data_IF_336123050784
#
_entry.id   IF_336123050784
#
_cell.length_a   1.000
_cell.length_b   1.000
_cell.length_c   1.000
_cell.angle_alpha   90.00
_cell.angle_beta   90.00
_cell.angle_gamma   90.00
#
_symmetry.space_group_name_H-M   'P 1'
#
loop_
_entity.id
_entity.type
_entity.pdbx_description
1 polymer ?
#
# COMPACT_ATOMS: atom_id res chain seq x y z
N UNK A 1 10.75 19.59 -4.98
CA UNK A 1 11.10 20.40 -3.34
C UNK A 1 12.08 19.89 -2.87
N UNK A 2 12.52 20.87 -2.13
CA UNK A 2 13.65 19.98 -0.97
C UNK A 2 13.10 18.82 -0.09
N UNK A 3 13.80 18.34 0.72
CA UNK A 3 13.03 17.67 2.01
C UNK A 3 12.49 18.95 2.87
N UNK A 4 12.96 19.75 3.00
CA UNK A 4 13.17 21.19 4.07
C UNK A 4 12.02 22.04 3.77
N UNK A 5 11.23 21.79 2.26
CA UNK A 5 10.00 22.75 1.64
C UNK A 5 9.17 21.93 2.11
N UNK A 6 9.09 20.48 2.05
CA UNK A 6 8.15 19.67 2.19
C UNK A 6 7.51 19.57 3.78
N UNK A 7 9.01 19.85 4.68
CA UNK A 7 8.59 19.27 5.87
C UNK A 7 8.04 21.10 6.49
N UNK A 8 8.49 22.05 6.05
CA UNK A 8 7.83 23.43 6.31
C UNK A 8 6.46 23.32 5.68
N UNK A 9 5.98 22.88 4.76
CA UNK A 9 4.64 22.68 4.23
C UNK A 9 3.78 21.90 4.99
N UNK A 10 4.16 20.59 5.76
CA UNK A 10 3.17 19.80 5.79
C UNK A 10 3.22 20.38 7.52
N UNK A 11 3.93 21.02 7.98
CA UNK A 11 4.11 21.55 9.48
C UNK A 11 2.90 22.37 9.79
N UNK A 12 1.98 22.71 8.40
CA UNK A 12 1.16 23.73 8.80
C UNK A 12 -0.19 22.98 9.45
N UNK A 13 -0.14 21.45 8.81
CA UNK A 13 -1.39 20.32 8.91
C UNK A 13 -0.92 20.00 10.55
N UNK A 14 -2.31 19.83 11.19
CA UNK A 14 -3.17 19.00 12.20
C UNK A 14 -2.46 17.64 12.54
N UNK A 15 -2.94 16.84 11.23
CA UNK A 15 -2.25 15.74 11.31
C UNK A 15 -0.88 15.53 11.20
N UNK A 16 -0.48 14.30 12.11
CA UNK A 16 0.64 13.55 12.09
C UNK A 16 1.00 12.72 11.43
N UNK A 17 -0.07 12.15 10.77
CA UNK A 17 -0.14 11.10 9.72
C UNK A 17 0.11 11.52 7.99
N UNK A 18 1.38 10.78 8.03
CA UNK A 18 1.94 10.95 6.18
C UNK A 18 2.09 10.33 5.46
N UNK A 19 1.50 10.33 4.29
CA UNK A 19 1.35 9.05 3.45
C UNK A 19 1.83 9.11 2.13
N UNK A 20 3.33 8.67 2.00
CA UNK A 20 4.20 8.55 1.35
C UNK A 20 3.93 7.71 0.18
N UNK A 21 3.30 7.95 -1.18
CA UNK A 21 2.68 7.70 -1.96
C UNK A 21 3.16 8.47 -3.49
N UNK A 22 2.74 7.97 -4.82
CA UNK A 22 2.93 8.52 -5.70
C UNK A 22 3.06 7.38 -6.91
N UNK A 23 3.54 7.87 -8.17
CA UNK A 23 3.99 7.08 -9.33
C UNK A 23 4.47 5.69 -8.31
N UNK A 24 6.21 4.91 -8.39
CA UNK A 24 6.58 4.74 -7.68
C UNK A 24 7.44 5.15 -6.56
N UNK A 25 7.47 5.41 -5.28
CA UNK A 25 7.95 6.38 -4.63
C UNK A 25 9.67 6.01 -4.41
N UNK A 26 9.44 4.49 -4.01
CA UNK A 26 10.73 3.98 -4.36
C UNK A 26 11.82 4.05 -5.48
N UNK A 27 11.37 4.86 -6.60
CA UNK A 27 12.24 5.46 -7.78
C UNK A 27 12.97 6.25 -7.32
N UNK A 28 12.57 7.28 -6.24
CA UNK A 28 13.00 8.52 -6.52
C UNK A 28 14.41 8.34 -5.25
N UNK A 29 15.44 8.58 -5.42
CA UNK A 29 16.53 8.01 -4.95
C UNK A 29 16.34 8.80 -3.07
N UNK A 30 16.09 10.09 -2.96
CA UNK A 30 15.34 10.81 -2.11
C UNK A 30 14.65 10.42 -0.81
N UNK A 31 13.56 9.47 -0.98
CA UNK A 31 12.80 8.68 -0.50
C UNK A 31 13.16 8.09 0.72
N UNK A 32 13.97 7.82 1.14
CA UNK A 32 14.41 6.75 2.11
C UNK A 32 14.54 8.07 2.95
N UNK A 33 15.64 9.24 2.50
CA UNK A 33 15.62 10.27 3.44
C UNK A 33 14.70 11.19 4.19
N UNK A 34 13.25 10.80 3.02
CA UNK A 34 12.30 11.77 3.44
C UNK A 34 11.66 11.05 4.42
N UNK A 35 11.56 9.42 4.30
CA UNK A 35 11.36 8.72 5.65
C UNK A 35 11.84 9.13 6.32
N UNK A 36 12.75 8.87 6.82
CA UNK A 36 13.51 8.94 8.09
C UNK A 36 13.50 10.57 8.65
N UNK A 37 13.22 11.66 7.66
CA UNK A 37 13.13 13.13 8.39
C UNK A 37 12.01 12.58 9.18
N UNK A 38 10.72 12.63 8.38
CA UNK A 38 9.39 12.47 8.62
C UNK A 38 9.32 11.35 10.03
N UNK A 39 9.66 10.38 10.36
CA UNK A 39 9.89 9.80 11.72
C UNK A 39 10.59 10.29 12.15
N UNK A 40 11.44 10.41 12.14
CA UNK A 40 12.52 11.64 12.95
C UNK A 40 11.86 12.64 13.98
N UNK A 41 10.75 13.37 13.00
CA UNK A 41 10.10 14.53 13.41
C UNK A 41 8.96 13.89 13.99
N UNK A 42 8.65 12.76 14.48
CA UNK A 42 7.59 12.61 15.21
C UNK A 42 6.20 11.81 14.50
N UNK A 43 6.29 12.25 13.25
CA UNK A 43 4.71 11.32 11.92
C UNK A 43 5.58 10.07 12.38
N UNK A 44 4.00 9.79 12.18
CA UNK A 44 3.50 8.23 11.28
C UNK A 44 3.28 7.88 10.05
N UNK A 45 4.48 7.87 9.38
CA UNK A 45 4.52 7.40 8.33
C UNK A 45 3.69 6.05 7.03
N UNK A 46 2.78 5.99 6.30
CA UNK A 46 2.70 5.40 5.47
C UNK A 46 3.69 5.02 4.01
N UNK A 47 4.15 4.08 3.69
CA UNK A 47 4.69 4.29 2.49
C UNK A 47 4.07 3.24 1.49
N UNK A 48 3.33 3.64 0.68
CA UNK A 48 2.34 2.60 -0.22
C UNK A 48 3.60 2.65 -1.49
N UNK A 49 3.56 1.56 -1.83
CA UNK A 49 4.48 1.18 -2.78
C UNK A 49 3.86 -0.19 -4.32
N UNK A 50 4.37 -0.39 -5.02
CA UNK A 50 3.60 -1.16 -5.92
C UNK A 50 3.96 -2.70 -5.92
N UNK A 51 5.58 -2.55 -5.47
CA UNK A 51 6.23 -3.78 -5.19
C UNK A 51 7.19 -4.41 -6.12
N UNK A 52 7.31 -3.40 -7.49
CA UNK A 52 8.51 -3.64 -8.27
C UNK A 52 9.72 -3.25 -7.93
N UNK A 53 10.24 -2.77 -6.88
CA UNK A 53 11.53 -2.62 -6.22
C UNK A 53 11.96 -3.40 -4.87
N UNK A 54 12.66 -4.24 -5.19
CA UNK A 54 13.36 -4.70 -3.60
C UNK A 54 13.16 -3.59 -2.47
N UNK A 55 12.50 -4.25 -1.33
CA UNK A 55 11.94 -3.67 0.10
C UNK A 55 12.90 -3.58 0.77
N UNK A 56 13.88 -4.88 1.12
CA UNK A 56 14.90 -5.41 1.62
C UNK A 56 15.47 -4.49 2.78
N UNK A 57 16.03 -3.46 2.20
CA UNK A 57 16.68 -2.52 2.40
C UNK A 57 15.91 -1.51 3.77
N UNK A 58 14.58 -0.88 3.08
CA UNK A 58 14.07 -0.18 3.89
C UNK A 58 13.39 -1.00 4.84
N UNK A 59 12.58 -2.12 4.74
CA UNK A 59 12.19 -2.79 5.86
C UNK A 59 13.61 -3.13 7.25
N UNK A 60 14.76 -2.93 6.90
CA UNK A 60 15.76 -3.19 7.98
C UNK A 60 16.13 -1.74 8.56
N UNK A 61 16.54 -0.84 7.19
CA UNK A 61 16.30 0.63 7.90
C UNK A 61 15.26 1.21 8.71
N UNK A 62 14.43 1.22 8.62
CA UNK A 62 13.12 1.34 9.36
C UNK A 62 11.87 0.17 10.67
N UNK A 63 13.12 -0.78 10.79
CA UNK A 63 12.17 -1.64 11.80
C UNK A 63 12.42 -0.99 13.07
N UNK A 64 13.21 -0.05 13.45
CA UNK A 64 13.10 0.78 14.67
C UNK A 64 12.34 1.72 15.16
N UNK A 65 11.42 2.00 13.79
CA UNK A 65 10.44 2.72 14.25
C UNK A 65 8.81 2.17 14.44
N UNK A 66 8.95 0.74 14.41
CA UNK A 66 7.84 -0.28 14.75
C UNK A 66 6.99 0.37 14.15
N UNK A 67 5.54 0.12 14.63
CA UNK A 67 4.32 0.65 14.05
C UNK A 67 4.30 2.27 13.42
N UNK A 68 4.77 3.04 13.95
CA UNK A 68 4.61 4.10 13.04
C UNK A 68 5.42 4.37 11.60
N UNK A 69 5.98 3.10 11.50
CA UNK A 69 6.15 3.40 9.75
C UNK A 69 5.72 2.08 9.48
N UNK A 70 4.95 1.80 8.20
CA UNK A 70 4.18 0.85 8.05
C UNK A 70 4.12 0.87 6.02
N UNK A 71 4.42 -0.31 5.62
CA UNK A 71 4.49 -0.82 4.04
C UNK A 71 3.02 -1.49 3.95
N UNK A 72 2.44 -0.16 2.91
CA UNK A 72 1.79 -0.98 2.25
C UNK A 72 1.98 -1.47 0.63
N UNK A 73 2.06 -2.48 0.54
CA UNK A 73 2.56 -3.17 -0.66
C UNK A 73 1.40 -3.27 -1.52
N UNK A 74 1.37 -2.41 -2.68
CA UNK A 74 0.14 -2.93 -4.13
C UNK A 74 0.41 -4.16 -4.53
N UNK A 75 0.16 -4.95 -4.68
CA UNK A 75 0.59 -6.19 -5.64
C UNK A 75 -0.39 -5.73 -6.72
N UNK A 76 0.19 -5.19 -8.18
CA UNK A 76 -0.52 -5.31 -9.14
C UNK A 76 -1.10 -6.65 -9.76
N UNK A 77 -2.84 -6.46 -10.09
CA UNK A 77 -3.32 -7.84 -10.73
C UNK A 77 -3.13 -7.36 -11.70
N UNK A 78 -3.47 -9.03 -12.41
CA UNK A 78 -3.75 -8.83 -14.39
C UNK A 78 -4.25 -7.84 -14.79
N UNK A 79 -5.35 -7.38 -14.28
CA UNK A 79 -6.52 -6.50 -14.95
C UNK A 79 -5.44 -5.01 -15.22
N UNK A 80 -4.57 -5.00 -14.22
CA UNK A 80 -3.36 -3.62 -14.37
C UNK A 80 -2.16 -4.16 -15.23
N UNK A 81 -2.33 -5.39 -16.43
CA UNK A 81 -1.34 -5.53 -17.31
C UNK A 81 0.57 -5.24 -16.81
N UNK A 82 0.43 -5.12 -15.31
CA UNK A 82 1.84 -5.09 -14.87
C UNK A 82 2.00 -6.23 -13.43
N UNK A 83 1.04 -7.77 -13.48
CA UNK A 83 1.76 -8.36 -12.41
C UNK A 83 2.85 -8.89 -12.75
N UNK A 84 3.26 -9.03 -13.85
CA UNK A 84 4.34 -9.66 -14.71
C UNK A 84 5.47 -8.58 -14.01
N UNK A 85 5.46 -7.69 -13.70
CA UNK A 85 6.25 -6.64 -13.05
C UNK A 85 6.67 -6.75 -11.48
N UNK A 86 6.00 -7.55 -10.80
CA UNK A 86 5.93 -7.20 -9.18
C UNK A 86 6.79 -8.06 -8.69
N UNK A 87 7.81 -8.05 -8.12
CA UNK A 87 8.84 -8.82 -7.09
C UNK A 87 8.09 -9.48 -6.00
N UNK A 88 7.70 -10.63 -5.86
CA UNK A 88 6.46 -11.35 -5.26
C UNK A 88 7.34 -11.66 -3.73
N UNK A 89 8.90 -11.41 -3.86
CA UNK A 89 10.22 -11.80 -3.18
C UNK A 89 9.86 -11.04 -2.00
N UNK A 90 9.17 -9.77 -2.01
CA UNK A 90 8.81 -8.65 -0.67
C UNK A 90 7.97 -9.34 -0.07
N UNK A 91 6.76 -10.19 0.17
CA UNK A 91 5.92 -10.77 0.72
C UNK A 91 6.33 -11.03 2.06
N UNK A 92 6.94 -12.09 1.87
CA UNK A 92 7.93 -12.53 2.96
C UNK A 92 8.37 -11.35 4.00
N UNK A 93 9.04 -10.27 3.24
CA UNK A 93 9.77 -8.90 4.25
C UNK A 93 8.33 -8.26 4.87
N UNK A 94 7.49 -8.43 4.77
CA UNK A 94 6.22 -7.52 5.47
C UNK A 94 6.28 -8.39 6.73
N UNK A 95 6.56 -7.21 7.55
CA UNK A 95 5.90 -7.38 9.17
C UNK A 95 4.39 -7.31 9.33
N UNK A 96 4.00 -7.46 10.85
CA UNK A 96 2.70 -7.66 11.08
C UNK A 96 2.04 -6.77 10.87
N UNK A 97 2.51 -5.37 11.16
CA UNK A 97 1.72 -4.34 10.70
C UNK A 97 1.94 -3.28 9.93
N UNK A 98 2.76 -4.37 8.87
CA UNK A 98 2.21 -3.75 7.59
C UNK A 98 1.15 -4.73 6.95
N UNK A 99 0.67 -4.14 5.27
CA UNK A 99 -0.53 -4.24 4.98
C UNK A 99 0.28 -5.13 3.28
N UNK A 100 -0.54 -5.96 2.85
CA UNK A 100 -0.96 -6.57 1.11
C UNK A 100 -1.80 -5.86 0.78
N UNK A 101 -1.54 -4.95 -0.07
CA UNK A 101 -2.80 -4.81 -0.85
C UNK A 101 -3.55 -5.41 -1.94
N UNK A 102 -4.27 -5.99 -2.45
CA UNK A 102 -4.58 -6.39 -4.03
C UNK A 102 -5.39 -4.99 -4.24
N UNK A 103 -5.17 -4.64 -5.84
CA UNK A 103 -6.58 -4.14 -6.58
C UNK A 103 -7.25 -4.54 -7.25
N UNK A 104 -8.32 -5.44 -6.86
CA UNK A 104 -8.99 -6.17 -7.66
C UNK A 104 -10.30 -5.82 -8.76
N UNK A 105 -10.23 -6.18 -9.58
CA UNK A 105 -11.20 -5.49 -11.11
C UNK A 105 -12.47 -6.43 -11.21
N UNK A 106 -11.93 -7.75 -11.71
CA UNK A 106 -13.03 -8.88 -11.50
C UNK A 106 -12.01 -9.92 -10.64
N UNK A 107 -13.04 -11.68 -11.13
CA UNK A 107 -12.98 -12.72 -10.34
C UNK A 107 -11.35 -13.31 -10.85
N UNK A 108 -10.45 -12.78 -11.89
CA UNK A 108 -9.35 -13.22 -12.29
C UNK A 108 -8.87 -12.44 -11.21
N UNK A 109 -8.62 -11.54 -11.42
CA UNK A 109 -7.50 -10.65 -9.87
C UNK A 109 -7.95 -11.51 -8.94
N UNK A 110 -9.04 -11.47 -8.66
CA UNK A 110 -9.74 -11.91 -7.22
C UNK A 110 -8.94 -13.61 -6.65
N UNK A 111 -8.79 -14.32 -7.89
CA UNK A 111 -8.16 -15.76 -8.03
C UNK A 111 -6.90 -15.71 -8.02
N UNK A 112 -6.42 -14.45 -8.60
CA UNK A 112 -4.86 -14.15 -8.95
C UNK A 112 -4.49 -13.72 -7.01
N UNK A 113 -4.81 -13.03 -6.62
CA UNK A 113 -4.73 -12.41 -4.84
C UNK A 113 -4.53 -13.79 -4.42
N UNK A 114 -5.76 -14.41 -4.26
CA UNK A 114 -6.01 -16.02 -3.43
C UNK A 114 -4.79 -16.90 -3.63
N UNK A 115 -4.37 -16.53 -5.00
CA UNK A 115 -3.07 -18.35 -5.30
C UNK A 115 -1.90 -17.64 -4.77
N UNK A 116 -1.79 -15.86 -4.71
CA UNK A 116 -0.64 -15.18 -3.75
C UNK A 116 -0.64 -15.22 -2.33
N UNK A 117 -1.71 -15.10 -1.81
CA UNK A 117 -2.27 -15.16 -0.46
C UNK A 117 -1.83 -16.58 -0.01
N UNK A 118 -2.35 -17.79 -0.30
CA UNK A 118 -2.59 -19.20 -0.61
C UNK A 118 -0.18 -19.33 -0.36
N UNK A 119 0.08 -18.95 -1.31
CA UNK A 119 1.51 -19.03 -1.86
C UNK A 119 2.05 -18.45 -0.52
N UNK A 120 2.38 -17.56 -0.30
CA UNK A 120 2.99 -16.71 0.43
C UNK A 120 2.84 -17.17 2.24
N UNK A 121 1.26 -16.98 2.41
CA UNK A 121 0.69 -16.66 3.91
C UNK A 121 1.32 -15.69 4.68
N UNK A 122 1.19 -14.59 4.42
CA UNK A 122 1.97 -13.15 4.54
C UNK A 122 1.05 -13.28 6.42
N UNK A 123 2.19 -12.47 7.17
CA UNK A 123 1.95 -12.03 8.18
C UNK A 123 0.96 -11.36 8.65
N UNK A 124 1.00 -10.46 7.67
CA UNK A 124 0.15 -9.42 7.61
C UNK A 124 -1.08 -8.33 7.16
N UNK A 125 -1.77 -7.50 7.53
CA UNK A 125 -3.27 -7.37 6.87
C UNK A 125 -3.27 -7.80 5.59
N UNK A 126 -4.01 -8.26 4.99
CA UNK A 126 -4.66 -8.13 3.93
C UNK A 126 -5.77 -7.62 3.51
N UNK A 127 -5.92 -6.76 2.30
CA UNK A 127 -6.24 -5.24 1.93
C UNK A 127 -7.06 -6.21 0.47
N UNK A 128 -8.07 -6.37 0.02
CA UNK A 128 -8.59 -6.43 -1.31
C UNK A 128 -9.31 -5.01 -0.93
N UNK A 129 -9.00 -4.23 -2.29
CA UNK A 129 -10.19 -3.20 -2.35
C UNK A 129 -10.34 -3.53 -4.08
N UNK A 130 -11.81 -3.19 -4.46
CA UNK A 130 -12.22 -3.06 -5.71
C UNK A 130 -11.70 -2.06 -6.60
N UNK A 131 -11.26 -2.04 -7.58
CA UNK A 131 -11.13 -1.01 -8.81
C UNK A 131 -12.03 -0.10 -8.28
N UNK A 132 -12.24 1.40 -8.51
CA UNK A 132 -13.37 2.21 -8.93
C UNK A 132 -14.23 2.81 -9.33
N UNK A 133 -15.38 2.82 -9.45
CA UNK A 133 -16.32 2.27 -10.29
C UNK A 133 -16.98 0.72 -10.64
N UNK A 134 -16.58 0.02 -10.52
CA UNK A 134 -16.75 -1.56 -10.96
C UNK A 134 -17.85 -1.99 -9.38
N UNK A 135 -18.07 -3.44 -10.41
CA UNK A 135 -19.22 -3.91 -9.17
C UNK A 135 -18.77 -4.88 -7.87
N UNK A 136 -18.58 -3.79 -7.06
CA UNK A 136 -18.23 -3.65 -5.18
C UNK A 136 -18.86 -4.98 -4.38
N UNK A 137 -20.05 -5.25 -5.22
CA UNK A 137 -20.77 -6.52 -4.86
C UNK A 137 -20.23 -7.71 -4.97
N UNK A 138 -20.09 -7.95 -6.78
CA UNK A 138 -19.36 -9.26 -6.73
C UNK A 138 -18.62 -9.79 -6.34
N UNK A 139 -17.30 -8.84 -5.99
CA UNK A 139 -15.93 -8.91 -5.48
C UNK A 139 -16.08 -9.11 -4.04
N UNK A 140 -17.39 -8.75 -3.20
CA UNK A 140 -17.73 -8.85 -1.50
C UNK A 140 -17.94 -10.22 -1.84
N UNK A 141 -19.20 -10.34 -2.76
CA UNK A 141 -19.88 -11.94 -2.81
C UNK A 141 -18.74 -13.06 -2.73
N UNK A 142 -17.42 -13.12 -3.93
CA UNK A 142 -16.75 -13.94 -4.08
C UNK A 142 -15.49 -14.08 -2.08
N UNK A 143 -15.48 -12.79 -1.80
CA UNK A 143 -14.69 -12.87 -0.38
C UNK A 143 -15.57 -13.60 0.27
N UNK A 144 -17.31 -13.74 0.76
CA UNK A 144 -17.86 -14.51 1.43
C UNK A 144 -17.89 -16.21 1.15
N UNK A 145 -17.96 -16.25 0.12
CA UNK A 145 -18.18 -17.74 -0.62
C UNK A 145 -17.39 -18.36 -0.27
N UNK A 146 -15.63 -18.09 -0.18
CA UNK A 146 -14.15 -18.34 0.08
C UNK A 146 -13.97 -18.07 1.38
N UNK A 147 -14.58 -17.31 2.11
CA UNK A 147 -14.51 -17.10 3.57
C UNK A 147 -12.98 -16.60 3.58
N UNK A 148 -12.60 -15.89 2.75
CA UNK A 148 -10.90 -15.31 2.87
C UNK A 148 -10.98 -14.00 4.04
N UNK A 149 -9.78 -14.63 4.91
CA UNK A 149 -9.06 -14.06 5.78
C UNK A 149 -8.66 -12.24 5.58
N UNK A 150 -9.59 -11.55 4.75
CA UNK A 150 -8.90 -10.48 4.18
C UNK A 150 -9.85 -9.13 4.64
N UNK A 151 -9.31 -7.95 4.37
CA UNK A 151 -10.56 -6.84 4.82
C UNK A 151 -10.53 -6.03 3.33
N UNK A 152 -12.31 -5.76 3.11
CA UNK A 152 -12.42 -5.20 2.22
C UNK A 152 -12.34 -3.64 2.32
N UNK A 153 -11.72 -3.03 1.15
CA UNK A 153 -11.35 -1.86 1.41
C UNK A 153 -11.83 -0.88 0.27
N UNK A 154 -12.72 -0.01 0.78
CA UNK A 154 -13.13 0.83 -0.39
C UNK A 154 -12.19 2.52 -0.84
N UNK A 155 -12.60 2.81 -2.27
CA UNK A 155 -11.65 4.22 -1.73
C UNK A 155 -12.76 5.25 -0.98
N UNK A 156 -12.39 5.62 -0.35
CA UNK A 156 -13.49 6.52 0.58
C UNK A 156 -13.14 7.92 0.05
N UNK A 157 -11.90 8.24 -0.19
CA UNK A 157 -11.60 9.87 -1.29
C UNK A 157 -12.36 9.60 -2.05
N UNK A 158 -12.37 8.60 -2.67
CA UNK A 158 -13.32 8.73 -4.31
C UNK A 158 -15.00 8.93 -4.04
N UNK A 159 -15.79 8.37 -2.64
CA UNK A 159 -16.69 8.25 -2.69
C UNK A 159 -16.71 9.23 -2.12
N UNK A 160 -16.03 10.60 -1.16
CA UNK A 160 -16.66 11.89 -0.71
C UNK A 160 -16.33 12.50 -1.75
N UNK A 161 -15.24 13.25 -2.45
CA UNK A 161 -14.50 13.93 -2.66
C UNK A 161 -14.69 13.58 -5.26
N UNK A 162 -15.14 12.41 -5.03
CA UNK A 162 -15.03 12.19 -6.32
C UNK A 162 -13.85 11.78 -6.59
N UNK A 163 -13.19 11.98 -7.85
CA UNK A 163 -12.04 12.00 -8.12
C UNK A 163 -10.91 12.62 -8.27
N UNK A 164 -11.26 14.09 -7.26
CA UNK A 164 -10.80 15.40 -7.32
C UNK A 164 -9.62 15.05 -6.70
N UNK A 165 -8.26 15.86 -7.03
CA UNK A 165 -6.58 15.59 -6.45
C UNK A 165 -6.51 16.43 -5.82
N UNK A 166 -5.91 16.22 -4.87
CA UNK A 166 -5.63 17.07 -3.52
C UNK A 166 -6.56 17.52 -2.91
N UNK A 167 -7.25 16.51 -2.28
CA UNK A 167 -7.98 16.68 -1.14
C UNK A 167 -8.03 15.26 -0.12
#
# INVERSE_FOLDING_TARGET
>A
MSIEDIMKEIGDYKSKYVCVTGGEPLLQKETPNLLKTLLDNGYKVCLETNGSLDISDICKEFEKYGEDFVISLDIKCPYSGMSDRMRLENIPLLREHDQLKFVVYDEKDYNYAKDIIKRFKPRCKIIIQPVWGTNYRKIAELMIEDGINARFSLQIHKIIWGERRGV
#
